data_IF_523598539711
#
_entry.id   IF_523598539711
#
_cell.length_a   1.000
_cell.length_b   1.000
_cell.length_c   1.000
_cell.angle_alpha   90.00
_cell.angle_beta   90.00
_cell.angle_gamma   90.00
#
_symmetry.space_group_name_H-M   'P 1'
#
loop_
_entity.id
_entity.type
_entity.pdbx_description
1 polymer ?
#
# COMPACT_ATOMS: atom_id res chain seq x y z
N UNK A 1 27.51 27.26 42.74
CA UNK A 1 26.59 26.02 43.66
C UNK A 1 24.89 26.09 42.37
N UNK A 2 25.25 26.08 41.67
CA UNK A 2 25.08 24.47 40.88
C UNK A 2 23.93 23.97 41.08
N UNK A 3 22.86 23.89 39.97
CA UNK A 3 22.06 22.62 40.18
C UNK A 3 20.31 23.03 39.34
N UNK A 4 20.89 23.74 37.91
CA UNK A 4 19.41 24.06 37.09
C UNK A 4 19.16 24.01 35.72
N UNK A 5 20.26 23.00 35.08
CA UNK A 5 20.47 22.84 33.31
C UNK A 5 20.09 21.44 33.27
N UNK A 6 19.86 20.92 34.01
CA UNK A 6 19.41 19.29 33.50
C UNK A 6 17.75 18.96 33.34
N UNK A 7 16.90 19.91 33.56
CA UNK A 7 16.09 19.17 33.48
C UNK A 7 15.28 19.60 32.14
N UNK A 8 15.76 20.66 31.20
CA UNK A 8 15.53 21.26 29.90
C UNK A 8 15.64 19.96 28.86
N UNK A 9 16.89 18.81 28.88
CA UNK A 9 17.40 17.98 28.11
C UNK A 9 16.96 16.79 28.01
N UNK A 10 15.42 16.69 28.95
CA UNK A 10 14.25 15.61 28.53
C UNK A 10 13.52 15.28 27.90
N UNK A 11 13.54 16.89 27.21
CA UNK A 11 12.12 16.77 26.44
C UNK A 11 12.49 16.91 24.90
N UNK A 12 13.67 15.92 24.36
CA UNK A 12 14.02 15.19 23.01
C UNK A 12 13.12 14.62 22.95
N UNK A 13 11.72 14.45 22.73
CA UNK A 13 11.09 13.13 21.97
C UNK A 13 11.73 12.60 21.03
N UNK A 14 11.80 11.46 21.15
CA UNK A 14 12.03 10.86 19.46
C UNK A 14 11.03 10.89 19.07
N UNK A 15 10.66 11.51 17.54
CA UNK A 15 9.84 11.71 17.04
C UNK A 15 9.23 10.36 16.49
N UNK A 16 8.16 10.14 17.43
CA UNK A 16 7.47 8.97 17.00
C UNK A 16 7.14 8.89 15.64
N UNK A 17 7.51 8.04 14.79
CA UNK A 17 6.42 8.20 13.50
C UNK A 17 5.18 8.05 13.60
N UNK A 18 4.82 9.29 12.47
CA UNK A 18 3.13 9.92 13.08
C UNK A 18 2.08 8.74 13.15
N UNK A 19 1.07 8.19 13.25
CA UNK A 19 0.26 7.36 13.28
C UNK A 19 -0.10 7.64 11.72
N UNK A 20 0.46 6.69 11.06
CA UNK A 20 -0.04 6.82 9.55
C UNK A 20 -1.53 6.39 9.22
N UNK A 21 -2.10 6.96 8.93
CA UNK A 21 -4.16 6.72 9.00
C UNK A 21 -4.39 5.23 7.98
N UNK A 22 -5.20 4.31 9.32
CA UNK A 22 -4.92 2.62 8.61
C UNK A 22 -6.06 3.16 7.42
N UNK A 23 -6.64 3.50 7.05
CA UNK A 23 -7.70 4.01 5.91
C UNK A 23 -6.84 4.12 4.44
N UNK A 24 -5.67 4.69 4.76
CA UNK A 24 -4.56 5.34 3.65
C UNK A 24 -3.36 4.00 3.01
N UNK A 25 -2.95 3.44 3.97
CA UNK A 25 -1.90 2.04 3.45
C UNK A 25 -2.49 1.36 2.65
N UNK A 26 -2.93 1.57 1.65
CA UNK A 26 -3.17 0.22 0.42
C UNK A 26 -1.93 -0.25 0.33
N UNK A 27 -1.30 -1.19 0.58
CA UNK A 27 0.32 -1.71 0.05
C UNK A 27 -0.28 -1.92 -1.31
N UNK A 28 0.60 -1.06 -1.83
CA UNK A 28 1.29 -1.79 -3.59
C UNK A 28 1.41 -3.06 -3.69
N UNK A 29 0.60 -3.52 -4.27
CA UNK A 29 0.51 -5.39 -4.70
C UNK A 29 1.34 -5.15 -5.74
N UNK A 30 2.27 -6.70 -6.19
CA UNK A 30 2.98 -6.93 -6.82
C UNK A 30 2.81 -8.38 -7.44
N UNK A 31 2.78 -8.28 -9.04
CA UNK A 31 2.83 -9.24 -9.51
C UNK A 31 3.15 -10.45 -8.83
N UNK A 32 2.89 -11.55 -8.75
CA UNK A 32 2.56 -12.98 -8.14
C UNK A 32 4.22 -13.80 -8.92
N UNK A 33 4.02 -13.43 -10.41
CA UNK A 33 5.12 -14.10 -11.13
C UNK A 33 6.50 -13.42 -11.08
N UNK A 34 6.54 -12.02 -10.84
CA UNK A 34 7.82 -11.45 -11.73
C UNK A 34 7.92 -10.49 -10.29
N UNK A 35 7.39 -10.29 -9.63
CA UNK A 35 7.34 -9.45 -8.37
C UNK A 35 7.36 -7.87 -8.52
N UNK A 36 7.28 -7.15 -9.52
CA UNK A 36 6.83 -5.54 -9.54
C UNK A 36 5.85 -5.68 -9.34
N UNK A 37 5.85 -4.48 -9.02
CA UNK A 37 4.31 -3.72 -8.44
C UNK A 37 3.41 -3.03 -9.92
N UNK A 38 2.44 -3.65 -8.94
CA UNK A 38 0.77 -3.03 -9.92
C UNK A 38 0.16 -2.69 -9.45
N UNK A 39 -1.10 -1.93 -10.50
CA UNK A 39 -1.74 -1.45 -9.99
C UNK A 39 -2.89 -2.14 -9.21
N UNK A 40 -3.47 -1.35 -7.97
CA UNK A 40 -4.35 -2.10 -7.30
C UNK A 40 -5.30 -2.08 -7.50
N UNK A 41 -6.12 -3.33 -8.03
CA UNK A 41 -7.37 -2.70 -8.56
C UNK A 41 -9.07 -3.67 -7.14
N UNK A 42 -9.84 -3.00 -7.36
CA UNK A 42 -10.96 -3.44 -6.14
C UNK A 42 -11.72 -4.67 -7.63
N UNK A 43 -11.80 -5.70 -6.97
CA UNK A 43 -12.83 -7.17 -6.83
C UNK A 43 -13.62 -7.09 -5.87
N UNK A 44 -15.30 -7.64 -6.53
CA UNK A 44 -15.86 -8.43 -6.19
C UNK A 44 -16.41 -9.76 -6.30
N UNK A 45 -15.95 -9.99 -4.75
CA UNK A 45 -16.21 -11.72 -4.81
C UNK A 45 -18.13 -11.69 -4.15
N UNK A 46 -18.57 -12.50 -4.61
CA UNK A 46 -19.98 -12.70 -3.91
C UNK A 46 -19.89 -13.74 -2.78
N UNK A 47 -20.12 -13.75 -1.54
CA UNK A 47 -20.23 -14.53 -0.77
C UNK A 47 -21.63 -14.45 -0.08
N UNK A 48 -22.52 -15.32 0.29
CA UNK A 48 -23.64 -15.67 0.96
C UNK A 48 -24.62 -14.65 0.56
N UNK A 49 -24.58 -14.11 -0.67
CA UNK A 49 -25.85 -13.23 -1.28
C UNK A 49 -25.31 -11.76 -1.41
N UNK A 50 -24.25 -11.28 -0.57
CA UNK A 50 -23.36 -10.43 -0.27
C UNK A 50 -22.47 -9.84 -1.30
N UNK A 51 -22.09 -9.00 -1.79
CA UNK A 51 -21.00 -8.64 -2.59
C UNK A 51 -19.83 -8.24 -1.81
N UNK A 52 -18.88 -8.75 -1.55
CA UNK A 52 -18.03 -7.99 -0.47
C UNK A 52 -16.57 -7.82 -2.04
N UNK A 53 -15.98 -6.60 -1.31
CA UNK A 53 -15.09 -5.64 -1.94
C UNK A 53 -13.56 -6.37 -1.75
N UNK A 54 -12.50 -6.65 -2.74
CA UNK A 54 -11.22 -7.32 -2.05
C UNK A 54 -9.91 -6.32 -2.96
N UNK A 55 -9.23 -6.10 -2.42
CA UNK A 55 -8.26 -5.34 -2.89
C UNK A 55 -6.84 -6.66 -4.04
N UNK A 56 -6.95 -6.49 -5.00
CA UNK A 56 -6.02 -7.70 -5.65
C UNK A 56 -4.92 -6.99 -6.66
N UNK A 57 -3.90 -7.34 -6.87
CA UNK A 57 -3.14 -6.99 -7.52
C UNK A 57 -3.65 -6.94 -9.25
N UNK A 58 -3.67 -5.83 -10.23
CA UNK A 58 -4.05 -6.20 -11.02
C UNK A 58 -3.49 -6.20 -12.16
N UNK A 59 -3.32 -6.24 -13.67
CA UNK A 59 -2.98 -6.87 -14.82
C UNK A 59 -1.35 -6.29 -14.85
N UNK A 60 -0.51 -7.30 -14.86
CA UNK A 60 0.85 -7.31 -14.95
C UNK A 60 1.33 -6.57 -16.46
N UNK A 61 2.02 -5.57 -16.80
CA UNK A 61 1.93 -4.69 -17.54
C UNK A 61 3.71 -4.70 -17.83
N UNK A 62 4.62 -6.02 -17.12
CA UNK A 62 5.71 -6.35 -17.43
C UNK A 62 5.83 -7.12 -18.63
N UNK A 63 6.16 -6.95 -20.45
CA UNK A 63 6.14 -7.40 -21.16
C UNK A 63 7.33 -9.04 -20.84
N UNK A 64 8.00 -8.93 -20.30
CA UNK A 64 9.29 -10.28 -20.22
C UNK A 64 8.14 -11.00 -18.87
N UNK A 65 7.46 -11.26 -18.46
CA UNK A 65 6.11 -11.60 -17.48
C UNK A 65 5.54 -12.91 -18.37
N UNK A 66 5.62 -14.17 -17.83
CA UNK A 66 4.54 -14.81 -18.17
C UNK A 66 3.10 -14.52 -18.13
N UNK A 67 2.79 -13.73 -17.26
CA UNK A 67 1.07 -13.22 -17.13
C UNK A 67 1.30 -11.73 -17.73
N UNK A 68 2.02 -11.49 -18.61
CA UNK A 68 1.97 -10.19 -19.60
C UNK A 68 0.77 -10.06 -20.01
N UNK A 69 -0.03 -8.83 -19.65
CA UNK A 69 -1.52 -8.24 -20.35
C UNK A 69 -1.19 -7.29 -21.62
N UNK A 70 -1.52 -6.79 -22.10
CA UNK A 70 -1.54 -5.60 -22.70
C UNK A 70 -2.62 -4.81 -22.52
N UNK A 71 -2.35 -3.44 -22.65
CA UNK A 71 -3.59 -2.56 -22.64
C UNK A 71 -4.61 -2.65 -23.95
N UNK A 72 -5.34 -3.37 -23.39
CA UNK A 72 -6.68 -3.32 -24.67
C UNK A 72 -7.11 -2.03 -24.54
N UNK A 73 -6.86 -1.64 -25.68
CA UNK A 73 -7.34 0.14 -25.62
C UNK A 73 -8.60 0.60 -25.07
N UNK A 74 -8.34 1.60 -24.15
CA UNK A 74 -9.86 2.48 -23.90
C UNK A 74 -10.03 3.16 -25.16
N UNK A 75 -11.54 2.17 -25.78
CA UNK A 75 -12.07 3.17 -26.97
C UNK A 75 -12.62 4.28 -26.32
N UNK A 76 -12.64 5.79 -26.61
CA UNK A 76 -13.04 6.62 -25.89
C UNK A 76 -14.87 6.40 -26.62
#
# INVERSE_FOLDING_TARGET
>A
MAGEQHQQQDRRHPHAPEPVDPQTAHEQLACPVCGRPVETVIRRRKALGIFIPEWVPGPCRNPDCAEYVPEVGKLP
#
